data_IF_655791600926
#
_entry.id   IF_655791600926
#
_cell.length_a   1.000
_cell.length_b   1.000
_cell.length_c   1.000
_cell.angle_alpha   90.00
_cell.angle_beta   90.00
_cell.angle_gamma   90.00
#
_symmetry.space_group_name_H-M   'P 1'
#
loop_
_entity.id
_entity.type
_entity.pdbx_description
1 polymer ?
#
# COMPACT_ATOMS: atom_id res chain seq x y z
N UNK A 1 -2.82 9.66 -8.06
CA UNK A 1 -3.32 8.58 -8.25
C UNK A 1 -4.25 7.69 -7.55
N UNK A 2 -5.22 7.00 -8.21
CA UNK A 2 -6.11 6.30 -7.67
C UNK A 2 -5.86 4.60 -7.31
N UNK A 3 -6.31 3.91 -6.22
CA UNK A 3 -6.17 2.78 -5.52
C UNK A 3 -6.14 1.66 -6.81
N UNK A 4 -6.79 2.18 -7.91
CA UNK A 4 -6.69 0.81 -9.00
C UNK A 4 -5.81 1.27 -9.76
N UNK A 5 -5.02 2.27 -9.95
CA UNK A 5 -4.31 2.70 -11.29
C UNK A 5 -2.93 1.76 -10.38
N UNK A 6 -2.35 2.48 -8.88
CA UNK A 6 -1.79 1.48 -8.15
C UNK A 6 -1.46 -0.02 -7.86
N UNK A 7 -2.50 0.05 -8.15
CA UNK A 7 -3.06 -2.10 -8.12
C UNK A 7 -2.62 -2.36 -9.27
N UNK A 8 -3.20 -1.74 -10.70
CA UNK A 8 -2.28 -1.95 -12.56
C UNK A 8 -0.98 -2.22 -11.90
N UNK A 9 -0.73 -1.09 -11.51
CA UNK A 9 0.93 -0.91 -11.91
C UNK A 9 1.65 -1.89 -11.30
N UNK A 10 1.15 -2.17 -9.99
CA UNK A 10 1.90 -3.83 -9.44
C UNK A 10 1.19 -5.01 -9.42
N UNK A 11 0.35 -5.38 -10.78
CA UNK A 11 -0.54 -6.33 -11.68
C UNK A 11 -0.84 -6.97 -9.91
N UNK A 12 -1.99 -6.24 -9.57
CA UNK A 12 -2.22 -6.75 -8.23
C UNK A 12 -4.00 -6.18 -8.76
N UNK A 13 -4.95 -6.93 -8.52
CA UNK A 13 -6.05 -7.47 -8.94
C UNK A 13 -6.95 -6.57 -7.91
N UNK A 14 -8.02 -5.76 -8.06
CA UNK A 14 -8.97 -4.67 -7.79
C UNK A 14 -9.41 -5.29 -6.44
N UNK A 15 -9.59 -6.83 -6.31
CA UNK A 15 -10.32 -7.25 -5.00
C UNK A 15 -8.83 -7.72 -3.83
N UNK A 16 -7.85 -7.65 -4.47
CA UNK A 16 -7.04 -8.08 -3.01
C UNK A 16 -6.22 -6.21 -2.83
N UNK A 17 -6.36 -5.17 -3.77
CA UNK A 17 -6.45 -4.11 -3.38
C UNK A 17 -7.31 -3.46 -2.09
N UNK A 18 -8.22 -4.09 -2.58
CA UNK A 18 -9.66 -3.43 -1.83
C UNK A 18 -9.48 -3.60 -0.54
N UNK A 19 -8.90 -5.00 -0.10
CA UNK A 19 -8.62 -5.57 1.12
C UNK A 19 -7.65 -4.74 1.68
N UNK A 20 -6.63 -4.57 1.34
CA UNK A 20 -4.99 -4.07 1.73
C UNK A 20 -5.89 -2.76 2.23
N UNK A 21 -6.31 -2.22 1.76
CA UNK A 21 -6.68 -0.24 1.91
C UNK A 21 -7.62 -0.41 3.15
N UNK A 22 -8.68 -1.23 3.27
CA UNK A 22 -9.44 -1.36 4.28
C UNK A 22 -9.20 -2.19 5.48
N UNK A 23 -7.78 -2.76 5.76
CA UNK A 23 -6.87 -3.24 6.14
C UNK A 23 -7.92 -4.24 6.59
N UNK A 24 -8.14 -5.13 6.00
CA UNK A 24 -8.51 -6.63 5.74
C UNK A 24 -7.34 -8.21 5.06
N UNK A 25 -6.08 -7.30 5.01
CA UNK A 25 -4.85 -7.96 4.22
C UNK A 25 -4.04 -7.42 4.82
N UNK A 26 -2.60 -7.52 5.08
CA UNK A 26 -1.67 -7.38 5.71
C UNK A 26 -0.81 -7.40 4.42
N UNK A 27 -0.56 -6.40 3.98
CA UNK A 27 0.65 -6.52 2.33
C UNK A 27 2.04 -6.93 2.99
N UNK A 28 2.63 -7.65 2.00
CA UNK A 28 4.07 -8.45 2.31
C UNK A 28 4.75 -7.23 2.26
N UNK A 29 6.02 -7.32 2.92
CA UNK A 29 7.18 -6.21 2.73
C UNK A 29 7.60 -6.11 1.47
N UNK A 30 7.26 -7.07 0.23
CA UNK A 30 7.69 -6.97 -0.69
C UNK A 30 6.77 -6.12 -1.67
N UNK A 31 5.36 -6.26 -1.00
CA UNK A 31 4.18 -5.32 -1.67
C UNK A 31 4.26 -4.35 -1.34
N UNK A 32 4.99 -3.86 -0.17
CA UNK A 32 5.00 -2.13 0.10
C UNK A 32 6.35 -2.11 -0.36
N UNK A 33 6.91 -2.77 -1.13
CA UNK A 33 8.54 -1.96 -1.75
C UNK A 33 7.83 -1.76 -3.04
N UNK A 34 7.29 -2.66 -3.63
CA UNK A 34 6.86 -2.29 -4.85
C UNK A 34 5.65 -0.93 -5.11
N UNK A 35 4.75 -0.77 -4.05
CA UNK A 35 3.83 0.13 -3.68
C UNK A 35 5.01 1.87 -3.56
N UNK A 36 6.22 1.66 -2.24
CA UNK A 36 7.10 2.77 -2.57
C UNK A 36 7.64 3.11 -3.74
N UNK A 37 8.09 2.47 -4.66
CA UNK A 37 8.84 2.36 -5.94
C UNK A 37 7.42 3.17 -6.99
N UNK A 38 6.62 2.58 -6.71
CA UNK A 38 5.42 3.54 -7.80
C UNK A 38 4.93 4.88 -7.20
N UNK A 39 4.49 4.75 -6.05
CA UNK A 39 4.50 5.89 -5.44
C UNK A 39 5.56 7.35 -5.03
N UNK A 40 7.13 6.44 -5.45
CA UNK A 40 8.29 7.48 -5.12
C UNK A 40 8.36 7.60 -3.75
N UNK A 41 8.18 7.07 -2.70
CA UNK A 41 8.65 7.12 -1.62
C UNK A 41 9.44 6.34 -0.73
N UNK A 42 9.94 6.82 0.59
CA UNK A 42 10.68 5.49 1.12
C UNK A 42 9.42 4.23 1.22
N UNK A 43 10.35 3.13 1.49
CA UNK A 43 9.31 1.96 2.21
C UNK A 43 8.72 2.54 3.88
N UNK A 44 9.71 3.39 4.37
CA UNK A 44 9.94 3.28 5.79
C UNK A 44 8.65 3.97 6.19
N UNK A 45 8.32 5.39 5.11
CA UNK A 45 7.20 5.75 4.71
C UNK A 45 5.45 4.80 5.33
N UNK A 46 5.82 3.67 4.84
CA UNK A 46 4.15 3.32 5.13
C UNK A 46 3.95 2.61 7.01
N UNK A 47 5.25 2.60 7.33
CA UNK A 47 5.37 2.38 8.88
C UNK A 47 5.41 3.64 9.37
N UNK A 48 5.77 4.55 9.34
CA UNK A 48 6.12 5.80 10.37
C UNK A 48 4.77 6.47 11.01
N UNK A 49 3.94 5.24 11.56
CA UNK A 49 3.09 5.35 11.99
C UNK A 49 2.84 6.88 13.15
N UNK A 50 1.95 7.96 12.98
CA UNK A 50 2.04 8.80 13.99
C UNK A 50 0.91 8.19 15.25
N UNK A 51 1.30 8.80 16.26
CA UNK A 51 0.19 8.57 17.69
C UNK A 51 -1.04 8.76 17.09
N UNK A 52 -1.80 8.31 17.38
CA UNK A 52 -3.67 8.73 17.77
C UNK A 52 -3.71 9.00 19.18
N UNK A 53 -2.60 10.44 19.36
CA UNK A 53 -3.05 11.14 20.54
C UNK A 53 -5.30 11.00 20.55
N UNK A 54 -5.12 10.47 21.63
CA UNK A 54 -7.10 10.29 21.65
C UNK A 54 -6.99 11.77 22.37
#
# INVERSE_FOLDING_TARGET
MSQTELGNLCDIERSNMSRIEAGNTNPSSYLLYLFAQKLEIEASEFLNFKSLDK
#
